data_IF_527378167175
#
_entry.id   IF_527378167175
#
_cell.length_a   1.000
_cell.length_b   1.000
_cell.length_c   1.000
_cell.angle_alpha   90.00
_cell.angle_beta   90.00
_cell.angle_gamma   90.00
#
_symmetry.space_group_name_H-M   'P 1'
#
loop_
_entity.id
_entity.type
_entity.pdbx_description
1 polymer ?
#
# COMPACT_ATOMS: atom_id res chain seq x y z
N UNK A 1 0.40 11.86 -14.79
CA UNK A 1 0.58 11.87 -13.24
C UNK A 1 2.06 11.42 -12.63
N UNK A 2 2.80 12.56 -11.66
CA UNK A 2 3.91 12.08 -11.29
C UNK A 2 3.28 11.35 -9.96
N UNK A 3 4.33 10.20 -9.57
CA UNK A 3 4.47 9.43 -8.68
C UNK A 3 5.31 9.58 -7.28
N UNK A 4 5.03 10.05 -6.76
CA UNK A 4 5.99 10.48 -5.61
C UNK A 4 6.62 9.50 -4.91
N UNK A 5 5.86 8.17 -4.19
CA UNK A 5 5.79 7.60 -3.47
C UNK A 5 5.75 6.22 -3.59
N UNK A 6 6.13 4.79 -3.53
CA UNK A 6 5.17 3.48 -3.74
C UNK A 6 5.72 2.84 -2.77
N UNK A 7 4.42 1.84 -2.46
CA UNK A 7 4.43 0.71 -1.61
C UNK A 7 4.05 -0.82 -2.24
N UNK A 8 4.73 -1.65 -1.99
CA UNK A 8 4.68 -3.26 -2.33
C UNK A 8 3.50 -4.00 -1.46
N UNK A 9 2.29 -4.10 -1.85
CA UNK A 9 1.69 -4.77 -0.95
C UNK A 9 1.89 -6.21 -0.97
N UNK A 10 1.70 -6.81 0.08
CA UNK A 10 1.65 -8.63 0.28
C UNK A 10 0.34 -8.69 0.74
N UNK A 11 -0.14 -9.77 0.42
CA UNK A 11 -0.95 -11.03 1.12
C UNK A 11 -0.50 -12.16 1.41
N UNK A 12 -0.50 -12.21 2.48
CA UNK A 12 0.55 -13.67 3.06
C UNK A 12 1.58 -13.87 1.93
N UNK A 13 2.61 -12.83 2.21
CA UNK A 13 3.87 -12.91 1.53
C UNK A 13 3.24 -13.38 0.36
N UNK A 14 2.62 -13.06 -0.52
CA UNK A 14 1.98 -13.08 -1.84
C UNK A 14 2.25 -11.79 -2.52
N UNK A 15 2.65 -11.21 -3.31
CA UNK A 15 2.48 -9.50 -4.62
C UNK A 15 1.21 -9.54 -4.69
N UNK A 16 0.41 -8.62 -4.03
CA UNK A 16 -1.17 -8.45 -4.17
C UNK A 16 -1.29 -7.41 -5.00
N UNK A 17 -0.27 -6.08 -4.85
CA UNK A 17 -0.17 -5.12 -6.27
C UNK A 17 0.78 -3.79 -5.70
N UNK A 18 0.02 -2.44 -6.28
CA UNK A 18 0.87 -1.40 -5.80
C UNK A 18 0.00 -0.43 -5.11
N UNK A 19 0.73 0.02 -4.07
CA UNK A 19 -0.10 1.45 -3.47
C UNK A 19 0.48 2.47 -4.26
N UNK A 20 0.39 3.48 -4.85
CA UNK A 20 1.13 4.95 -5.02
C UNK A 20 0.28 6.39 -4.65
N UNK A 21 1.24 6.82 -4.37
CA UNK A 21 0.75 8.27 -3.37
C UNK A 21 1.25 9.21 -4.90
N UNK A 22 0.40 9.85 -5.02
CA UNK A 22 0.75 10.71 -6.83
C UNK A 22 0.02 12.14 -6.17
N UNK A 23 0.41 13.49 -6.99
CA UNK A 23 0.19 14.70 -6.34
C UNK A 23 -1.57 14.73 -6.26
N UNK A 24 -2.30 14.18 -6.56
CA UNK A 24 -3.66 14.45 -6.67
C UNK A 24 -4.24 13.40 -5.34
N UNK A 25 -3.61 12.46 -4.64
CA UNK A 25 -3.92 11.74 -3.95
C UNK A 25 -2.92 10.41 -3.65
N UNK A 26 -3.94 9.10 -3.91
CA UNK A 26 -3.72 7.68 -3.53
C UNK A 26 -3.75 6.99 -4.81
N UNK A 27 -2.97 6.02 -5.16
CA UNK A 27 -3.72 5.29 -6.69
C UNK A 27 -3.28 3.19 -5.99
N UNK A 28 -4.06 2.41 -5.92
CA UNK A 28 -3.83 1.30 -5.83
C UNK A 28 -4.32 0.63 -7.06
N UNK A 29 -3.32 -0.39 -7.55
CA UNK A 29 -3.83 -1.33 -8.12
C UNK A 29 -3.48 -2.77 -8.12
N UNK A 30 -3.90 -3.99 -8.17
CA UNK A 30 -3.41 -5.02 -8.23
C UNK A 30 -2.64 -5.49 -9.40
N UNK A 31 -2.13 -6.83 -8.87
CA UNK A 31 -0.65 -6.97 -9.75
C UNK A 31 -1.88 -8.32 -10.77
N UNK A 32 -1.49 -8.09 -11.85
CA UNK A 32 -2.39 -9.11 -12.54
C UNK A 32 -1.92 -10.86 -12.90
N UNK A 33 -0.84 -11.08 -12.47
CA UNK A 33 -0.37 -12.74 -11.86
C UNK A 33 -1.16 -12.59 -10.92
N UNK A 34 -1.24 -11.48 -9.26
CA UNK A 34 -2.40 -12.05 -8.29
C UNK A 34 -3.55 -11.87 -8.34
N UNK A 35 -4.16 -11.73 -9.65
CA UNK A 35 -5.26 -11.98 -9.90
C UNK A 35 -5.43 -13.19 -10.44
N UNK A 36 -4.81 -13.91 -11.13
CA UNK A 36 -4.77 -15.01 -12.34
C UNK A 36 -4.64 -15.71 -11.02
N UNK A 37 -4.29 -16.27 -9.57
CA UNK A 37 -3.78 -16.91 -8.84
C UNK A 37 -5.00 -17.85 -8.12
N UNK A 38 -5.08 -18.64 -8.18
CA UNK A 38 -6.73 -19.28 -7.42
C UNK A 38 -6.64 -19.11 -6.52
N UNK A 39 -7.23 -19.09 -5.51
CA UNK A 39 -7.61 -18.80 -4.26
C UNK A 39 -7.40 -17.13 -4.12
N UNK A 40 -6.95 -16.49 -4.85
CA UNK A 40 -6.20 -15.22 -4.59
C UNK A 40 -7.55 -14.13 -3.28
N UNK A 41 -6.81 -13.52 -1.97
CA UNK A 41 -7.58 -13.10 -1.09
C UNK A 41 -7.51 -11.42 -1.76
N UNK A 42 -9.16 -10.68 -1.40
CA UNK A 42 -8.71 -9.47 -1.45
C UNK A 42 -7.95 -8.58 -0.55
N UNK A 43 -7.36 -7.77 -0.85
CA UNK A 43 -6.37 -6.97 0.23
C UNK A 43 -7.60 -6.59 1.19
N UNK A 44 -8.63 -5.99 0.56
CA UNK A 44 -9.93 -5.47 1.83
C UNK A 44 -11.36 -5.66 1.03
N UNK A 45 -12.12 -5.77 1.69
CA UNK A 45 -13.35 -5.50 1.26
C UNK A 45 -13.94 -4.38 1.02
N UNK A 46 -13.14 -3.24 0.92
CA UNK A 46 -13.49 -2.16 0.24
C UNK A 46 -12.27 -2.09 -0.97
N UNK A 47 -11.92 -2.66 -1.32
CA UNK A 47 -10.95 -2.76 -2.09
C UNK A 47 -11.26 -4.25 -3.25
N UNK A 48 -12.17 -4.69 -3.74
CA UNK A 48 -12.49 -6.12 -4.42
C UNK A 48 -11.51 -6.31 -5.66
N UNK A 49 -11.02 -7.00 -5.85
CA UNK A 49 -9.98 -7.92 -7.11
C UNK A 49 -10.82 -7.08 -8.20
N UNK A 50 -10.30 -6.28 -8.73
CA UNK A 50 -10.68 -5.01 -10.10
C UNK A 50 -8.98 -5.28 -11.20
N UNK A 51 -9.45 -5.07 -12.32
CA UNK A 51 -8.13 -4.96 -13.00
C UNK A 51 -8.17 -3.59 -12.62
N UNK A 52 -8.99 -2.49 -12.49
CA UNK A 52 -9.01 -1.09 -12.70
C UNK A 52 -8.17 -0.81 -11.13
N UNK A 53 -7.43 0.66 -11.45
CA UNK A 53 -6.81 0.90 -10.37
C UNK A 53 -7.59 1.92 -9.40
N UNK A 54 -8.04 1.97 -8.17
CA UNK A 54 -8.82 2.87 -7.36
C UNK A 54 -8.11 3.67 -7.17
N UNK A 55 -8.77 4.95 -6.97
CA UNK A 55 -7.82 6.45 -6.86
C UNK A 55 -8.89 6.86 -5.78
N UNK A 56 -8.16 7.23 -4.68
CA UNK A 56 -8.70 8.31 -3.73
C UNK A 56 -8.04 9.21 -3.46
N UNK A 57 -8.73 10.72 -2.87
CA UNK A 57 -7.39 11.75 -2.34
C UNK A 57 -6.78 11.27 -1.07
N UNK A 58 -7.11 10.64 -0.37
CA UNK A 58 -6.66 10.46 0.83
C UNK A 58 -6.41 9.05 0.59
N UNK A 59 -5.86 8.12 2.12
CA UNK A 59 -5.16 7.00 1.97
C UNK A 59 -6.25 6.06 2.53
N UNK A 60 -6.09 5.14 1.29
CA UNK A 60 -7.58 4.15 1.74
C UNK A 60 -7.38 3.57 3.25
N UNK A 61 -8.85 3.94 3.86
CA UNK A 61 -9.18 3.53 5.27
C UNK A 61 -8.55 2.11 5.80
N UNK A 62 -8.65 1.38 4.77
CA UNK A 62 -7.78 -0.18 4.78
C UNK A 62 -6.56 -0.23 5.51
N UNK A 63 -5.49 0.60 4.76
CA UNK A 63 -4.63 0.99 4.77
C UNK A 63 -3.95 1.92 6.04
N UNK A 64 -5.04 2.32 6.06
CA UNK A 64 -5.35 3.78 7.92
C UNK A 64 -5.53 2.36 8.72
N UNK A 65 -6.14 1.72 8.77
CA UNK A 65 -6.29 0.71 10.07
C UNK A 65 -5.60 -0.15 10.59
N UNK A 66 -4.01 -0.60 8.75
CA UNK A 66 -3.16 -0.89 9.21
C UNK A 66 -1.80 -0.61 10.09
N UNK A 67 -1.97 0.86 9.81
CA UNK A 67 -1.11 1.42 10.92
C UNK A 67 -1.51 1.49 12.43
N UNK A 68 -0.77 0.54 13.42
CA UNK A 68 -1.15 0.39 14.61
C UNK A 68 -0.95 2.27 15.05
N UNK A 69 -1.35 2.68 16.09
CA UNK A 69 -1.35 3.96 16.78
C UNK A 69 0.49 3.89 17.36
N UNK A 70 0.85 3.01 17.17
CA UNK A 70 2.25 2.64 17.43
C UNK A 70 3.55 2.57 15.93
N UNK A 71 2.91 2.16 14.73
CA UNK A 71 3.78 2.04 13.96
C UNK A 71 4.38 2.79 13.49
N UNK A 72 4.08 4.40 13.38
CA UNK A 72 4.44 5.76 13.23
C UNK A 72 5.96 5.91 13.78
N UNK A 73 5.74 5.57 15.22
CA UNK A 73 6.83 6.02 15.83
C UNK A 73 7.67 4.96 15.68
N UNK A 74 7.68 3.77 15.20
CA UNK A 74 8.68 2.42 15.07
C UNK A 74 9.12 2.78 13.74
N UNK A 75 8.34 3.27 12.81
CA UNK A 75 8.84 3.51 11.32
C UNK A 75 9.41 4.74 11.31
N UNK A 76 9.58 5.97 12.05
CA UNK A 76 10.18 6.75 12.90
C UNK A 76 11.84 6.69 13.51
N UNK A 77 11.27 5.91 14.26
CA UNK A 77 12.45 5.24 14.84
C UNK A 77 13.53 4.61 14.02
N UNK A 78 12.95 3.87 13.01
CA UNK A 78 13.69 3.08 12.34
C UNK A 78 14.65 3.92 11.30
N UNK A 79 13.66 4.83 10.71
CA UNK A 79 14.77 5.88 9.64
C UNK A 79 15.58 6.86 10.67
N UNK A 80 15.26 7.36 11.42
CA UNK A 80 15.76 7.99 12.61
C UNK A 80 17.66 7.44 12.73
N UNK A 81 17.33 6.59 13.27
CA UNK A 81 18.89 5.58 13.49
C UNK A 81 19.63 5.43 11.96
N UNK A 82 19.02 5.94 10.45
CA UNK A 82 19.54 5.66 9.56
C UNK A 82 20.02 7.08 9.15
N UNK A 83 20.02 8.30 10.17
CA UNK A 83 20.17 9.64 9.73
C UNK A 83 21.16 10.36 10.97
N UNK A 84 21.78 9.01 11.79
CA UNK A 84 23.63 9.51 12.19
C UNK A 84 24.48 9.61 11.25
N UNK A 85 24.23 10.38 10.28
CA UNK A 85 25.45 10.69 9.93
C UNK A 85 26.33 11.67 10.36
N UNK A 86 27.80 11.64 10.45
CA UNK A 86 28.22 12.11 11.19
C UNK A 86 28.94 13.92 10.78
#
# INVERSE_FOLDING_TARGET
MNTMRTAYVYVRNIFAGTLCETDEGYSFSYDEKYMQTDGASVVSLTLPLTQQAYYSKTLFSFFDGLIPEGWLLDVVRRNWKLMKTH
#
